data_IF_155154932739
#
_entry.id   IF_155154932739
#
_cell.length_a   1.000
_cell.length_b   1.000
_cell.length_c   1.000
_cell.angle_alpha   90.00
_cell.angle_beta   90.00
_cell.angle_gamma   90.00
#
_symmetry.space_group_name_H-M   'P 1'
#
loop_
_entity.id
_entity.type
_entity.pdbx_description
1 polymer ?
#
# COMPACT_ATOMS: atom_id res chain seq x y z
N UNK A 1 13.02 -15.58 6.49
CA UNK A 1 12.17 -14.30 6.21
C UNK A 1 11.20 -14.67 6.71
N UNK A 2 10.34 -13.15 7.42
CA UNK A 2 8.75 -13.74 7.64
C UNK A 2 8.14 -12.14 6.78
N UNK A 3 7.04 -12.44 6.49
CA UNK A 3 6.60 -11.06 6.46
C UNK A 3 5.38 -10.53 7.44
N UNK A 4 5.82 -8.94 7.27
CA UNK A 4 4.97 -8.38 8.41
C UNK A 4 4.24 -7.43 8.03
N UNK A 5 3.10 -7.22 8.71
CA UNK A 5 2.49 -5.84 8.30
C UNK A 5 2.44 -4.84 9.59
N UNK A 6 2.48 -3.91 9.38
CA UNK A 6 2.88 -3.08 10.47
C UNK A 6 1.84 -1.65 10.48
N UNK A 7 0.91 -1.52 11.88
CA UNK A 7 0.24 -0.36 12.06
C UNK A 7 0.94 0.99 12.28
N UNK A 8 1.24 1.41 11.71
CA UNK A 8 1.61 2.96 11.89
C UNK A 8 0.91 4.00 12.15
N UNK A 9 1.30 4.73 13.03
CA UNK A 9 0.53 5.79 13.74
C UNK A 9 1.49 7.01 13.55
N UNK A 10 1.55 8.52 13.80
CA UNK A 10 1.81 9.70 13.07
C UNK A 10 1.00 10.71 12.52
N UNK A 11 2.09 12.02 12.27
CA UNK A 11 1.54 13.07 11.86
C UNK A 11 1.29 13.23 10.07
N UNK A 12 0.77 13.85 9.73
CA UNK A 12 0.91 13.91 7.71
C UNK A 12 0.68 15.81 8.08
N UNK A 13 0.88 16.24 6.48
CA UNK A 13 1.14 17.56 6.17
C UNK A 13 -0.30 17.75 6.27
N UNK A 14 -1.17 18.65 6.72
CA UNK A 14 -2.72 19.26 7.09
C UNK A 14 -3.72 18.22 7.43
N UNK A 15 -2.89 17.29 8.21
CA UNK A 15 -3.98 16.31 9.21
C UNK A 15 -4.12 17.31 10.14
N UNK A 16 -5.44 17.83 11.10
CA UNK A 16 -5.36 18.34 12.24
C UNK A 16 -4.99 17.49 13.45
N UNK A 17 -5.17 15.88 13.47
CA UNK A 17 -4.64 14.59 14.40
C UNK A 17 -3.98 14.19 13.61
N UNK A 18 -3.44 13.36 14.90
CA UNK A 18 -2.71 11.73 14.43
C UNK A 18 -3.67 10.82 13.46
N UNK A 19 -2.93 9.95 12.50
CA UNK A 19 -3.32 9.56 11.22
C UNK A 19 -2.31 8.18 11.13
N UNK A 20 -3.18 7.23 10.82
CA UNK A 20 -2.34 5.53 10.72
C UNK A 20 -2.42 5.18 9.62
N UNK A 21 -1.87 4.35 8.93
CA UNK A 21 -1.41 3.52 7.37
C UNK A 21 -0.93 2.03 7.97
N UNK A 22 -0.90 1.32 7.15
CA UNK A 22 -0.55 -0.48 7.11
C UNK A 22 0.61 -0.45 6.04
N UNK A 23 1.94 -0.29 6.74
CA UNK A 23 2.95 -0.86 5.65
C UNK A 23 3.30 -2.26 5.61
N UNK A 24 4.05 -2.63 4.89
CA UNK A 24 4.65 -4.07 5.00
C UNK A 24 6.08 -4.41 4.87
N UNK A 25 6.56 -4.98 5.23
CA UNK A 25 8.32 -5.47 5.00
C UNK A 25 7.81 -6.94 5.67
N UNK A 26 9.39 -7.15 4.91
CA UNK A 26 10.23 -8.80 4.74
C UNK A 26 11.04 -8.46 6.01
N UNK A 27 11.40 -9.23 7.29
CA UNK A 27 12.37 -9.59 7.94
C UNK A 27 12.53 -10.92 8.55
N UNK A 28 13.72 -10.71 9.24
CA UNK A 28 13.77 -11.78 10.76
C UNK A 28 12.81 -11.27 11.50
N UNK A 29 13.39 -9.95 12.21
CA UNK A 29 12.89 -9.14 13.47
C UNK A 29 12.07 -7.70 12.86
N UNK A 30 11.62 -7.34 13.17
CA UNK A 30 10.67 -5.86 12.99
C UNK A 30 11.97 -4.49 13.76
N UNK A 31 12.58 -5.37 14.97
CA UNK A 31 13.02 -4.43 15.94
C UNK A 31 14.42 -3.73 14.86
N UNK A 32 14.84 -4.99 14.49
CA UNK A 32 15.90 -4.76 13.43
C UNK A 32 16.26 -3.50 12.43
N UNK A 33 14.96 -3.03 11.90
CA UNK A 33 14.35 -2.36 10.92
C UNK A 33 13.81 -0.98 11.06
N UNK A 34 13.91 -0.19 12.23
CA UNK A 34 13.14 0.65 12.55
C UNK A 34 13.85 1.91 11.93
N UNK A 35 14.44 2.31 11.40
CA UNK A 35 14.78 2.94 10.27
C UNK A 35 13.90 2.82 8.74
N UNK A 36 14.33 2.06 8.12
CA UNK A 36 13.37 1.50 6.96
C UNK A 36 11.89 1.73 7.19
N UNK A 37 11.10 1.02 8.62
CA UNK A 37 10.57 1.87 8.85
C UNK A 37 9.70 2.36 8.81
N UNK A 38 10.63 3.68 9.34
CA UNK A 38 10.41 5.06 9.78
C UNK A 38 10.25 5.79 8.13
N UNK A 39 10.63 5.25 7.04
CA UNK A 39 11.52 5.87 5.72
C UNK A 39 10.14 5.47 5.10
N UNK A 40 8.76 4.32 5.27
CA UNK A 40 7.74 3.94 4.87
C UNK A 40 6.36 4.98 4.52
N UNK A 41 6.64 5.73 6.47
CA UNK A 41 5.78 6.59 6.65
C UNK A 41 6.04 7.67 5.53
N UNK A 42 4.56 8.08 4.96
CA UNK A 42 4.44 8.78 3.99
C UNK A 42 4.44 10.65 4.85
N UNK A 43 3.96 10.74 6.05
CA UNK A 43 3.84 11.80 6.98
C UNK A 43 5.07 12.26 7.22
N UNK A 44 5.35 13.20 8.16
CA UNK A 44 6.51 13.57 9.27
C UNK A 44 7.52 12.36 9.86
N UNK A 45 8.62 12.44 9.67
CA UNK A 45 9.23 11.42 10.24
C UNK A 45 9.06 11.55 11.57
N UNK A 46 9.11 12.65 12.33
CA UNK A 46 9.00 13.00 13.66
C UNK A 46 7.64 12.59 14.32
N UNK A 47 7.90 12.14 15.47
CA UNK A 47 6.75 10.63 16.31
C UNK A 47 6.32 9.89 15.75
N UNK A 48 6.60 9.23 14.30
CA UNK A 48 6.02 8.34 14.19
C UNK A 48 6.67 6.57 14.88
N UNK A 49 5.22 5.75 14.91
CA UNK A 49 5.54 4.41 15.62
C UNK A 49 4.43 3.65 14.76
N UNK A 50 4.66 2.60 15.93
CA UNK A 50 4.12 1.25 15.56
C UNK A 50 2.79 1.08 16.66
N UNK A 51 1.98 1.14 16.17
CA UNK A 51 0.69 0.71 17.12
C UNK A 51 0.44 -1.35 17.33
N UNK A 52 0.41 -1.63 16.27
CA UNK A 52 0.71 -2.86 16.21
C UNK A 52 1.48 -3.54 15.14
N UNK A 53 1.95 -4.83 15.39
CA UNK A 53 2.61 -5.39 14.63
C UNK A 53 1.85 -7.02 13.95
N UNK A 54 1.84 -7.07 13.21
CA UNK A 54 1.28 -8.43 12.69
C UNK A 54 1.92 -9.55 11.55
N UNK A 55 2.29 -10.58 12.08
CA UNK A 55 3.28 -11.66 11.58
C UNK A 55 1.93 -12.37 10.51
N UNK A 56 2.57 -12.31 9.55
CA UNK A 56 1.33 -13.20 8.22
C UNK A 56 1.41 -14.36 8.14
N UNK A 57 1.38 -15.81 8.69
CA UNK A 57 2.66 -16.61 8.28
C UNK A 57 1.37 -17.80 7.70
N UNK A 58 0.33 -17.73 7.62
CA UNK A 58 -0.94 -18.61 6.43
C UNK A 58 -1.63 -17.78 6.67
N UNK A 59 -2.55 -17.77 5.41
CA UNK A 59 -3.76 -17.03 5.25
C UNK A 59 -4.60 -18.25 3.90
N UNK A 60 -5.95 -18.34 4.01
CA UNK A 60 -6.77 -19.02 3.61
C UNK A 60 -6.09 -20.53 3.22
N UNK A 61 -5.88 -21.48 3.96
CA UNK A 61 -5.23 -22.65 3.41
C UNK A 61 -3.80 -22.40 2.51
N UNK A 62 -3.07 -21.37 2.64
CA UNK A 62 -1.91 -21.06 2.43
C UNK A 62 -0.91 -20.60 3.23
N UNK A 63 0.40 -21.19 3.19
CA UNK A 63 1.32 -20.76 4.22
C UNK A 63 2.17 -19.90 2.99
N UNK A 64 2.52 -18.71 4.14
CA UNK A 64 3.09 -17.99 3.37
C UNK A 64 4.59 -17.77 3.43
N UNK A 65 5.16 -18.23 2.36
CA UNK A 65 7.09 -18.55 2.02
C UNK A 65 7.96 -17.28 1.25
N UNK A 66 8.23 -16.56 2.23
CA UNK A 66 9.49 -15.21 1.25
C UNK A 66 10.78 -16.07 0.96
N UNK A 67 10.64 -15.42 -0.23
CA UNK A 67 12.13 -16.00 -0.82
C UNK A 67 12.67 -15.49 -2.06
N UNK A 68 13.73 -15.25 -2.63
CA UNK A 68 14.81 -14.48 -3.54
C UNK A 68 13.57 -15.87 -4.82
N UNK A 69 13.27 -16.73 -4.72
CA UNK A 69 12.75 -17.71 -6.01
C UNK A 69 11.63 -17.54 -5.84
N UNK A 70 11.17 -17.13 -6.99
CA UNK A 70 9.42 -17.28 -7.41
C UNK A 70 8.91 -18.36 -7.67
N UNK A 71 7.99 -19.36 -6.53
CA UNK A 71 7.47 -20.58 -6.90
C UNK A 71 6.27 -20.21 -7.50
N UNK A 72 5.36 -21.41 -8.17
CA UNK A 72 3.84 -20.76 -8.81
C UNK A 72 2.98 -21.02 -7.50
N UNK A 73 2.25 -19.47 -7.57
CA UNK A 73 1.31 -19.05 -6.74
C UNK A 73 0.12 -19.59 -6.96
N UNK A 74 0.00 -20.93 -8.37
CA UNK A 74 -1.01 -21.45 -8.76
C UNK A 74 -1.94 -20.13 -9.28
N UNK A 75 -1.52 -18.98 -10.08
CA UNK A 75 -2.17 -18.06 -10.00
C UNK A 75 -2.74 -17.46 -8.88
N UNK A 76 -2.41 -17.91 -7.58
CA UNK A 76 -3.10 -16.73 -6.34
C UNK A 76 -1.85 -15.72 -6.17
N UNK A 77 -3.03 -14.33 -5.27
CA UNK A 77 -1.58 -13.77 -4.67
C UNK A 77 -2.06 -13.39 -3.73
N UNK A 78 -1.48 -12.77 -2.74
CA UNK A 78 -2.23 -12.41 -1.01
C UNK A 78 -1.97 -10.83 -1.17
N UNK A 79 -3.30 -10.60 -0.69
CA UNK A 79 -3.84 -9.66 -0.58
C UNK A 79 -4.83 -9.16 0.57
N UNK A 80 -4.53 -8.13 0.41
CA UNK A 80 -4.26 -6.76 2.13
C UNK A 80 -5.86 -6.18 2.02
N UNK A 81 -6.64 -6.22 2.45
CA UNK A 81 -7.57 -5.29 2.15
C UNK A 81 -8.40 -4.68 3.78
N UNK A 82 -8.70 -2.81 3.49
CA UNK A 82 -8.94 -2.25 4.42
C UNK A 82 -10.67 -1.66 4.36
N UNK A 83 -11.23 -2.63 5.12
CA UNK A 83 -12.98 -2.14 4.71
C UNK A 83 -13.35 -0.98 5.92
N UNK A 84 -13.69 -0.22 6.06
CA UNK A 84 -14.48 1.10 6.70
C UNK A 84 -15.91 0.59 6.76
N UNK A 85 -16.46 0.84 8.18
CA UNK A 85 -17.75 0.97 8.40
C UNK A 85 -18.77 1.80 9.18
N UNK A 86 -19.47 2.51 9.19
CA UNK A 86 -20.38 2.91 10.75
C UNK A 86 -20.96 1.95 11.27
N UNK A 87 -20.30 2.29 12.52
CA UNK A 87 -21.23 2.10 14.01
C UNK A 87 -21.86 2.80 14.47
N UNK A 88 -23.29 2.97 15.21
CA UNK A 88 -23.87 3.73 15.32
C UNK A 88 -23.27 4.22 16.79
N UNK A 89 -23.53 5.73 16.97
CA UNK A 89 -23.38 6.54 18.18
C UNK A 89 -21.78 6.75 18.01
N UNK A 90 -21.11 5.70 17.19
CA UNK A 90 -19.33 6.28 17.57
C UNK A 90 -19.09 7.40 16.70
N UNK A 91 -18.26 8.54 16.93
CA UNK A 91 -17.60 10.07 16.28
C UNK A 91 -16.31 9.11 16.11
N UNK A 92 -16.68 8.11 15.03
CA UNK A 92 -15.32 7.77 14.33
C UNK A 92 -15.69 6.30 13.27
N UNK A 93 -15.24 6.19 11.90
CA UNK A 93 -15.24 4.89 11.52
C UNK A 93 -14.51 3.74 12.34
N UNK A 94 -15.26 2.56 12.01
CA UNK A 94 -14.69 1.50 12.00
C UNK A 94 -14.10 0.83 11.40
N UNK A 95 -12.78 0.60 11.27
CA UNK A 95 -12.20 -0.16 10.01
C UNK A 95 -11.43 -1.81 10.46
N UNK A 96 -11.81 -2.50 9.38
CA UNK A 96 -11.35 -4.02 9.78
C UNK A 96 -10.61 -3.87 8.04
N UNK A 97 -9.10 -4.80 8.73
CA UNK A 97 -8.10 -5.01 8.40
C UNK A 97 -7.86 -6.61 8.21
N UNK A 98 -7.43 -6.85 6.84
CA UNK A 98 -7.42 -8.27 7.15
C UNK A 98 -6.44 -8.51 5.54
N UNK A 99 -6.43 -10.27 5.37
CA UNK A 99 -5.53 -11.03 4.64
C UNK A 99 -6.66 -11.97 4.02
N UNK A 100 -6.42 -11.99 2.50
CA UNK A 100 -7.23 -13.06 1.39
C UNK A 100 -6.21 -13.19 0.42
N UNK A 101 -6.43 -14.54 -0.06
CA UNK A 101 -5.71 -15.79 -0.98
C UNK A 101 -6.92 -15.55 -2.34
N UNK A 102 -6.55 -14.83 -3.53
CA UNK A 102 -7.34 -15.17 -4.52
C UNK A 102 -6.54 -15.00 -5.93
N UNK A 103 -6.70 -14.98 -6.95
CA UNK A 103 -6.72 -14.93 -8.23
C UNK A 103 -6.44 -13.17 -8.31
N UNK A 104 -7.50 -12.75 -8.13
CA UNK A 104 -7.79 -11.44 -8.64
C UNK A 104 -8.06 -10.41 -7.57
N UNK A 105 -7.86 -9.01 -8.01
CA UNK A 105 -8.12 -8.11 -6.90
C UNK A 105 -10.30 -8.00 -6.66
N UNK A 106 -10.86 -8.39 -7.52
CA UNK A 106 -12.24 -8.70 -7.25
C UNK A 106 -12.76 -9.32 -6.43
N UNK A 107 -12.02 -10.87 -7.26
CA UNK A 107 -11.83 -12.37 -6.40
C UNK A 107 -12.09 -12.11 -4.51
N UNK A 108 -11.07 -11.11 -4.62
CA UNK A 108 -10.25 -10.81 -2.87
C UNK A 108 -10.91 -10.25 -2.25
N UNK A 109 -11.96 -8.94 -3.12
CA UNK A 109 -12.99 -7.98 -2.48
C UNK A 109 -14.53 -9.26 -2.36
N UNK A 110 -14.33 -9.92 -2.95
CA UNK A 110 -15.49 -10.55 -3.06
C UNK A 110 -15.89 -11.50 -1.70
N UNK A 111 -14.36 -12.70 -1.70
CA UNK A 111 -14.52 -13.10 -0.66
C UNK A 111 -13.69 -12.70 0.86
N UNK A 112 -13.52 -11.28 0.83
CA UNK A 112 -13.11 -10.37 2.25
C UNK A 112 -14.84 -9.95 2.46
N UNK A 113 -15.91 -9.79 1.36
CA UNK A 113 -16.78 -9.12 2.02
C UNK A 113 -17.79 -9.97 2.61
N UNK A 114 -17.39 -11.50 2.28
CA UNK A 114 -18.25 -12.43 2.70
C UNK A 114 -17.73 -13.17 4.12
N UNK A 115 -16.48 -12.42 4.64
CA UNK A 115 -15.82 -12.84 5.82
C UNK A 115 -15.45 -11.86 6.82
N UNK A 116 -15.42 -10.60 6.71
CA UNK A 116 -15.17 -9.30 7.09
C UNK A 116 -16.54 -8.35 7.09
N UNK A 117 -16.20 -7.87 8.22
CA UNK A 117 -17.45 -6.77 8.88
C UNK A 117 -18.56 -6.90 9.10
N UNK A 118 -19.12 -8.65 9.09
CA UNK A 118 -19.81 -9.29 9.34
C UNK A 118 -21.13 -8.55 10.18
N UNK A 119 -22.22 -7.89 9.83
CA UNK A 119 -22.92 -7.27 10.78
C UNK A 119 -23.08 -5.71 10.89
N UNK A 120 -21.31 -5.38 10.32
CA UNK A 120 -22.03 -3.51 10.15
C UNK A 120 -22.88 -3.30 8.92
N UNK A 121 -22.82 -1.64 9.26
CA UNK A 121 -23.48 -1.09 8.44
C UNK A 121 -22.54 0.32 7.27
N UNK A 122 -23.27 0.94 6.30
CA UNK A 122 -21.73 1.41 5.79
C UNK A 122 -20.82 0.90 4.90
N UNK A 123 -21.16 -0.01 4.81
CA UNK A 123 -19.24 -0.86 4.64
C UNK A 123 -18.79 -0.30 3.43
N UNK A 124 -17.91 0.22 3.03
CA UNK A 124 -17.39 0.73 2.00
C UNK A 124 -15.58 0.26 1.69
N UNK A 125 -15.11 -0.03 0.66
CA UNK A 125 -13.81 -0.79 0.34
C UNK A 125 -12.55 0.80 0.15
N UNK A 126 -11.88 0.93 1.72
CA UNK A 126 -11.20 2.22 1.07
C UNK A 126 -10.60 1.61 0.37
N UNK A 127 -9.11 0.25 0.83
CA UNK A 127 -8.08 -0.26 0.03
C UNK A 127 -8.21 -1.22 -0.27
N UNK A 128 -7.52 -1.84 -1.42
CA UNK A 128 -7.07 -3.08 -1.85
C UNK A 128 -5.66 -3.42 -2.49
N UNK A 129 -4.92 -3.69 -1.65
CA UNK A 129 -3.58 -4.14 -2.18
C UNK A 129 -3.31 -5.08 -2.22
N UNK A 130 -1.95 -5.44 -3.27
CA UNK A 130 -1.35 -7.01 -3.23
C UNK A 130 -0.21 -6.73 -2.56
N UNK A 131 0.14 -7.41 -2.12
CA UNK A 131 1.31 -7.37 -0.27
C UNK A 131 2.50 -7.24 -1.53
N UNK A 132 2.78 -8.17 -2.19
CA UNK A 132 3.63 -8.30 -3.15
C UNK A 132 4.31 -7.02 -3.54
N UNK A 133 3.55 -6.24 -4.31
CA UNK A 133 4.07 -5.20 -4.75
C UNK A 133 4.10 -3.77 -4.01
N UNK A 134 3.75 -3.79 -2.83
CA UNK A 134 3.92 -3.09 -1.20
C UNK A 134 4.88 -3.59 -1.03
N UNK A 135 5.70 -4.65 -0.63
CA UNK A 135 7.14 -5.41 -0.16
C UNK A 135 7.96 -4.91 -1.54
N UNK A 136 8.09 -5.18 -2.64
CA UNK A 136 8.68 -4.85 -3.42
C UNK A 136 9.12 -3.87 -3.68
N UNK A 137 8.67 -2.68 -3.57
CA UNK A 137 9.08 -0.91 -3.48
C UNK A 137 10.61 -1.00 -2.10
N UNK A 138 10.45 -2.09 -1.36
CA UNK A 138 11.48 -1.98 -0.29
C UNK A 138 12.56 -2.76 -0.12
N UNK A 139 12.46 -3.74 -0.89
CA UNK A 139 13.39 -4.81 -0.82
C UNK A 139 14.22 -5.23 -2.20
N UNK A 140 15.00 -6.18 -1.79
CA UNK A 140 15.81 -6.54 -3.22
C UNK A 140 14.54 -8.29 -3.38
N UNK A 141 13.83 -7.35 -4.38
CA UNK A 141 13.19 -8.75 -5.26
C UNK A 141 12.74 -9.68 -4.23
N UNK A 142 12.43 -9.91 -3.31
CA UNK A 142 11.59 -10.65 -2.66
C UNK A 142 10.25 -11.23 -2.94
N UNK A 143 9.68 -12.60 -3.41
CA UNK A 143 8.73 -13.06 -3.83
C UNK A 143 7.80 -13.62 -2.86
N UNK A 144 6.46 -13.35 -2.75
CA UNK A 144 5.78 -14.05 -1.51
C UNK A 144 4.79 -15.50 -2.12
N UNK A 145 5.45 -16.44 -2.08
CA UNK A 145 5.22 -17.70 -2.14
C UNK A 145 4.25 -17.90 -1.41
N UNK A 146 2.95 -18.39 -2.24
CA UNK A 146 1.70 -19.27 -1.65
C UNK A 146 2.02 -21.11 -1.51
N UNK A 147 1.74 -21.51 -0.40
CA UNK A 147 2.23 -22.69 -0.38
C UNK A 147 1.30 -23.75 -0.13
N UNK A 148 0.30 -24.18 -0.61
CA UNK A 148 -0.58 -25.10 0.01
C UNK A 148 -0.48 -26.23 1.11
N UNK A 149 -1.30 -25.30 2.46
CA UNK A 149 -1.25 -25.87 3.73
C UNK A 149 -2.84 -25.94 4.41
N UNK A 150 -3.17 -26.90 4.28
CA UNK A 150 -5.08 -27.22 4.91
C UNK A 150 -5.05 -26.84 6.37
N UNK A 151 -3.96 -25.78 7.24
CA UNK A 151 -4.28 -24.74 8.16
C UNK A 151 -5.32 -23.96 7.89
N UNK A 152 -5.50 -23.44 9.63
CA UNK A 152 -6.25 -21.93 9.39
C UNK A 152 -5.26 -21.10 9.42
N UNK A 153 -6.17 -19.81 9.00
CA UNK A 153 -5.13 -18.62 8.95
C UNK A 153 -4.62 -18.14 10.47
N UNK A 154 -3.57 -18.44 10.22
CA UNK A 154 -2.35 -17.77 11.08
C UNK A 154 -1.77 -16.53 10.94
N UNK A 155 -2.29 -15.57 11.64
CA UNK A 155 -1.80 -14.01 12.09
C UNK A 155 -1.58 -13.78 13.25
N UNK A 156 -0.68 -13.63 13.18
CA UNK A 156 -0.16 -13.38 15.34
C UNK A 156 0.11 -11.55 14.97
N UNK A 157 -1.33 -11.23 15.80
CA UNK A 157 -1.16 -9.62 16.38
C UNK A 157 -0.49 -9.18 17.20
N UNK A 158 0.34 -8.56 17.45
CA UNK A 158 0.75 -7.61 18.97
C UNK A 158 0.77 -6.26 18.78
N UNK A 159 -0.01 -5.74 19.71
CA UNK A 159 -0.80 -4.53 20.12
C UNK A 159 0.81 -3.67 20.73
N UNK A 160 1.21 -2.77 20.28
CA UNK A 160 2.19 -1.93 20.93
C UNK A 160 2.12 -0.45 20.69
N UNK A 161 3.27 0.06 21.29
CA UNK A 161 3.46 1.66 20.98
C UNK A 161 4.47 1.79 21.24
N UNK A 162 5.15 2.08 19.96
CA UNK A 162 6.59 1.75 19.56
C UNK A 162 7.31 3.26 19.06
N UNK A 163 7.64 4.49 19.55
CA UNK A 163 8.71 5.42 18.63
C UNK A 163 9.50 4.89 17.56
N UNK A 164 9.47 5.27 16.72
CA UNK A 164 10.41 5.18 15.74
C UNK A 164 11.77 6.13 15.91
N UNK A 165 12.66 6.31 17.37
CA UNK A 165 13.14 6.81 17.02
C UNK A 165 14.50 7.57 15.91
N UNK A 166 14.24 9.08 15.17
CA UNK A 166 15.54 9.07 14.61
C UNK A 166 16.15 10.47 14.18
N UNK A 167 16.60 10.94 14.09
CA UNK A 167 17.58 12.39 14.44
C UNK A 167 17.23 12.97 13.04
N UNK A 168 16.79 14.29 12.82
CA UNK A 168 16.32 15.04 12.37
C UNK A 168 16.81 15.53 10.94
N UNK A 169 17.26 14.03 10.12
CA UNK A 169 17.99 14.51 8.80
C UNK A 169 17.27 14.93 7.79
N UNK A 170 16.90 15.94 7.21
CA UNK A 170 16.25 16.93 6.37
C UNK A 170 17.39 16.83 5.16
N UNK A 171 17.81 15.76 4.31
CA UNK A 171 18.30 15.16 3.19
C UNK A 171 17.90 13.53 2.93
N UNK A 172 17.18 13.01 2.45
CA UNK A 172 17.35 12.33 1.33
C UNK A 172 16.24 11.69 0.18
N UNK A 173 16.10 12.31 -1.08
CA UNK A 173 15.10 11.63 -1.94
C UNK A 173 15.56 10.78 -2.75
N UNK A 174 15.72 9.41 -1.93
CA UNK A 174 16.08 8.10 -2.59
C UNK A 174 15.26 7.09 -2.92
N UNK A 175 14.05 6.96 -1.95
CA UNK A 175 13.11 5.84 -2.19
C UNK A 175 12.03 6.52 -3.23
N UNK A 176 11.95 7.91 -4.09
CA UNK A 176 11.00 7.94 -5.00
C UNK A 176 11.69 7.90 -6.26
N UNK A 177 13.12 7.35 -6.23
CA UNK A 177 13.70 7.05 -7.70
C UNK A 177 13.48 5.40 -7.91
N UNK A 178 13.14 4.49 -6.73
CA UNK A 178 12.85 3.38 -7.18
C UNK A 178 11.63 3.01 -7.22
N UNK A 179 10.53 4.07 -6.79
CA UNK A 179 9.24 4.48 -7.53
C UNK A 179 8.98 4.52 -9.02
N UNK A 180 10.34 5.65 -9.33
CA UNK A 180 10.44 6.24 -10.55
C UNK A 180 10.95 5.43 -11.48
N UNK A 181 11.50 3.85 -11.22
CA UNK A 181 12.05 3.02 -12.09
C UNK A 181 10.83 1.61 -12.37
N UNK A 182 10.22 1.43 -11.37
CA UNK A 182 9.02 0.72 -11.25
C UNK A 182 8.04 0.97 -12.31
N UNK A 183 8.25 2.20 -11.84
CA UNK A 183 6.71 2.85 -13.06
C UNK A 183 7.08 3.25 -14.55
N UNK A 184 8.18 3.73 -14.76
CA UNK A 184 8.45 3.86 -15.98
C UNK A 184 9.01 2.52 -16.95
N UNK A 185 8.80 1.25 -16.34
CA UNK A 185 8.94 -0.16 -16.71
C UNK A 185 7.38 -0.70 -17.39
N UNK A 186 6.71 -0.10 -16.66
CA UNK A 186 5.12 -0.61 -16.92
C UNK A 186 4.28 -0.05 -17.37
N UNK A 187 4.22 1.53 -18.02
CA UNK A 187 3.62 2.44 -18.33
C UNK A 187 3.92 2.15 -20.21
N UNK A 188 3.94 1.38 -20.85
CA UNK A 188 3.43 2.12 -22.50
C UNK A 188 1.76 2.36 -22.72
N UNK A 189 0.93 1.59 -21.30
CA UNK A 189 -0.47 2.10 -21.82
C UNK A 189 -0.92 3.64 -21.84
N UNK A 190 -0.31 4.38 -20.65
CA UNK A 190 -0.94 5.42 -20.23
C UNK A 190 -0.71 7.07 -21.23
N UNK A 191 -0.09 7.18 -22.45
CA UNK A 191 0.91 8.35 -22.95
C UNK A 191 -0.48 8.99 -24.10
N UNK A 192 -1.48 8.50 -24.42
CA UNK A 192 -2.74 9.01 -25.43
C UNK A 192 -3.69 9.95 -24.56
N UNK A 193 -4.03 9.58 -23.63
CA UNK A 193 -5.13 10.35 -22.58
C UNK A 193 -4.68 11.69 -22.11
N UNK A 194 -3.26 11.66 -21.55
CA UNK A 194 -2.48 13.23 -21.30
C UNK A 194 -2.40 13.97 -22.00
N UNK A 195 -1.76 13.45 -23.72
CA UNK A 195 -2.04 14.17 -24.69
C UNK A 195 -2.64 15.37 -24.66
N UNK A 196 -3.68 14.82 -24.72
CA UNK A 196 -5.41 15.79 -24.91
C UNK A 196 -5.84 16.47 -23.98
N UNK A 197 -5.46 16.44 -22.81
CA UNK A 197 -5.52 17.49 -21.63
C UNK A 197 -4.28 18.71 -21.50
N UNK A 198 -3.25 18.48 -21.99
CA UNK A 198 -2.12 19.54 -21.84
C UNK A 198 -1.82 20.09 -23.19
N UNK A 199 -2.77 19.43 -24.38
CA UNK A 199 -2.60 20.92 -25.58
C UNK A 199 -3.77 21.76 -25.37
N UNK A 200 -4.47 22.05 -24.51
CA UNK A 200 -4.91 23.27 -24.43
C UNK A 200 -4.69 24.31 -23.14
N UNK A 201 -3.97 24.09 -22.48
CA UNK A 201 -3.19 24.98 -21.78
C UNK A 201 -1.82 25.00 -21.78
N UNK A 202 -1.00 25.55 -22.35
CA UNK A 202 0.08 26.58 -22.01
C UNK A 202 1.13 25.88 -23.28
N UNK A 203 1.65 27.07 -24.03
CA UNK A 203 3.28 26.92 -25.03
C UNK A 203 3.53 25.01 -25.17
N UNK A 204 3.96 25.02 -26.35
CA UNK A 204 4.36 23.95 -27.15
C UNK A 204 5.39 23.14 -26.12
N UNK A 205 5.09 22.28 -25.79
CA UNK A 205 5.96 21.25 -25.15
C UNK A 205 6.61 20.41 -25.88
N UNK A 206 7.90 20.17 -26.62
CA UNK A 206 8.46 18.65 -27.60
C UNK A 206 8.30 17.28 -26.80
N UNK A 207 8.12 17.15 -25.70
CA UNK A 207 8.19 16.11 -25.41
C UNK A 207 7.59 15.52 -23.95
N UNK A 208 7.23 14.13 -23.52
CA UNK A 208 6.92 13.92 -22.39
C UNK A 208 7.68 13.93 -21.56
N UNK A 209 8.85 14.11 -21.47
CA UNK A 209 9.58 14.63 -19.93
C UNK A 209 9.72 15.33 -19.35
N UNK A 210 9.61 16.78 -20.75
CA UNK A 210 9.11 18.20 -20.11
C UNK A 210 8.22 18.42 -19.22
N UNK A 211 6.91 17.55 -19.89
CA UNK A 211 5.25 17.45 -18.99
C UNK A 211 5.40 16.82 -17.63
N UNK A 212 6.21 16.00 -17.52
CA UNK A 212 6.71 15.31 -16.48
C UNK A 212 7.13 16.50 -15.29
N UNK A 213 8.67 17.00 -15.66
CA UNK A 213 9.09 17.80 -14.73
C UNK A 213 8.18 19.19 -14.73
N UNK A 214 7.63 19.71 -15.36
CA UNK A 214 6.31 20.72 -14.96
C UNK A 214 5.37 20.28 -13.95
N UNK A 215 5.00 19.70 -14.27
CA UNK A 215 3.98 19.09 -13.43
C UNK A 215 4.64 18.67 -11.85
N UNK A 216 5.86 17.95 -11.89
CA UNK A 216 6.26 17.74 -10.53
C UNK A 216 7.03 18.74 -9.81
N UNK A 217 7.37 20.22 -10.46
CA UNK A 217 7.55 21.10 -10.08
C UNK A 217 6.73 22.25 -9.37
N UNK A 218 5.49 21.93 -9.73
CA UNK A 218 4.43 22.84 -9.57
C UNK A 218 3.20 22.25 -8.78
N UNK A 219 3.88 20.81 -8.21
CA UNK A 219 3.02 19.89 -6.94
C UNK A 219 1.72 19.33 -7.78
N UNK A 220 1.83 19.31 -9.14
CA UNK A 220 0.51 19.09 -9.68
C UNK A 220 -0.24 17.24 -9.36
N UNK A 221 1.09 16.59 -8.89
CA UNK A 221 1.01 14.98 -9.09
C UNK A 221 0.02 14.30 -8.59
N UNK A 222 -0.66 14.88 -7.07
CA UNK A 222 -1.64 14.65 -6.76
C UNK A 222 -3.03 14.38 -7.58
N UNK A 223 -3.28 15.70 -8.15
CA UNK A 223 -4.29 15.56 -9.51
C UNK A 223 -4.34 14.45 -10.62
N UNK A 224 -2.92 14.12 -11.56
CA UNK A 224 -2.97 13.45 -11.71
C UNK A 224 -2.80 12.04 -11.51
N UNK A 225 -2.41 11.61 -10.26
CA UNK A 225 -3.42 10.31 -10.00
C UNK A 225 -4.58 10.11 -9.91
N UNK A 226 -5.15 11.23 -9.29
CA UNK A 226 -6.89 11.74 -9.34
C UNK A 226 -7.41 11.16 -10.71
N UNK A 227 -6.95 11.99 -11.59
CA UNK A 227 -7.36 12.33 -12.70
C UNK A 227 -7.08 10.89 -13.55
N UNK A 228 -6.32 9.86 -13.82
CA UNK A 228 -6.32 8.70 -14.04
C UNK A 228 -6.88 7.77 -14.04
N UNK A 229 -7.15 7.98 -12.15
CA UNK A 229 -8.39 7.01 -11.44
C UNK A 229 -9.88 7.52 -11.67
N UNK A 230 -9.63 8.85 -12.10
CA UNK A 230 -11.50 8.88 -12.47
C UNK A 230 -11.81 9.01 -13.96
N UNK A 231 -10.90 8.91 -14.89
CA UNK A 231 -11.08 8.74 -16.55
C UNK A 231 -11.04 7.37 -16.58
N UNK A 232 -10.80 6.01 -15.71
CA UNK A 232 -11.40 4.85 -15.49
C UNK A 232 -12.59 4.60 -15.69
N UNK A 233 -13.61 5.88 -14.97
CA UNK A 233 -14.78 5.67 -14.40
C UNK A 233 -15.44 6.68 -15.08
N UNK A 234 -15.11 6.77 -16.16
CA UNK A 234 -16.33 8.45 -16.84
C UNK A 234 -16.56 7.86 -18.62
N UNK A 235 -16.96 6.97 -19.32
CA UNK A 235 -17.90 7.27 -20.53
C UNK A 235 -18.73 6.17 -21.12
N UNK A 236 -19.87 5.72 -21.91
CA UNK A 236 -21.01 4.67 -21.85
C UNK A 236 -20.26 3.05 -22.20
#
# INVERSE_FOLDING_TARGET
>A
MKLFALYLGGRAEHANIEVHDVVFIVAEKVEHHKEKIRQLWFGSSEGVHIDAIAEVSKVDGYKINVGSNKNSTHGNHLWFINFGATIPSLFSEYHENGFVVAPTKQSAIEKAKNTFCLNFKGIHTDSVVEVEDCVNVTEQLQNINLIPDAGNTQIQVKNCYIILEGGYNRKTPSLINSKRAYLANNTSFCLSGIKSYLLNCIHPVSSCGEIIEHAFSNGLLVKLYYITSIQRFNFP
#
